data_IF_544682028952
#
_entry.id   IF_544682028952
#
_cell.length_a   1.000
_cell.length_b   1.000
_cell.length_c   1.000
_cell.angle_alpha   90.00
_cell.angle_beta   90.00
_cell.angle_gamma   90.00
#
_symmetry.space_group_name_H-M   'P 1'
#
loop_
_entity.id
_entity.type
_entity.pdbx_description
1 polymer ?
#
# COMPACT_ATOMS: atom_id res chain seq x y z
N UNK A 1 0.74 -7.93 -10.19
CA UNK A 1 1.05 -7.43 -8.63
C UNK A 1 -0.38 -6.40 -8.49
N UNK A 2 -0.61 -6.66 -7.07
CA UNK A 2 -2.13 -6.32 -7.03
C UNK A 2 -1.90 -4.94 -5.72
N UNK A 3 -2.62 -4.28 -4.55
CA UNK A 3 -2.20 -3.55 -3.92
C UNK A 3 -1.65 -4.22 -2.96
N UNK A 4 -2.27 -5.14 -2.56
CA UNK A 4 -2.22 -6.07 -1.33
C UNK A 4 -0.59 -6.16 -1.08
N UNK A 5 -0.10 -6.98 -2.45
CA UNK A 5 0.66 -7.09 -2.57
C UNK A 5 2.24 -6.36 -2.37
N UNK A 6 1.82 -4.95 -2.96
CA UNK A 6 2.72 -3.72 -2.46
C UNK A 6 2.71 -3.68 -1.12
N UNK A 7 1.70 -3.47 -0.58
CA UNK A 7 1.94 -3.10 0.86
C UNK A 7 2.42 -4.43 1.49
N UNK A 8 2.63 -5.80 1.06
CA UNK A 8 2.85 -6.67 1.91
C UNK A 8 4.43 -6.91 1.88
N UNK A 9 4.93 -6.08 1.28
CA UNK A 9 6.37 -6.42 0.50
C UNK A 9 7.06 -5.43 0.29
N UNK A 10 6.71 -4.12 0.24
CA UNK A 10 7.80 -2.47 0.23
C UNK A 10 7.37 -1.66 1.44
N UNK A 11 8.40 -1.14 1.48
CA UNK A 11 8.73 -0.39 2.47
C UNK A 11 7.93 1.27 2.09
N UNK A 12 7.97 0.92 0.97
CA UNK A 12 7.40 2.67 0.27
C UNK A 12 6.79 1.98 -0.94
N UNK A 13 5.16 2.64 -1.17
CA UNK A 13 4.46 2.39 -2.62
C UNK A 13 4.43 3.70 -2.67
N UNK A 14 4.89 4.26 -4.05
CA UNK A 14 4.68 5.28 -5.26
C UNK A 14 3.38 5.12 -5.98
N UNK A 15 2.46 6.38 -6.35
CA UNK A 15 1.52 6.33 -6.78
C UNK A 15 1.43 7.30 -7.61
N UNK A 16 1.20 6.61 -9.13
CA UNK A 16 1.26 7.61 -9.99
C UNK A 16 0.07 7.76 -10.58
N UNK A 17 -0.01 9.24 -11.38
CA UNK A 17 -1.11 9.57 -11.97
C UNK A 17 -1.71 8.42 -13.50
N UNK A 18 -3.23 8.79 -14.06
CA UNK A 18 -2.61 8.53 -15.50
C UNK A 18 -2.04 9.45 -16.48
N UNK A 19 -1.89 8.88 -17.33
CA UNK A 19 -0.66 8.93 -18.88
C UNK A 19 -0.89 10.70 -18.90
N UNK A 20 0.26 11.23 -19.17
CA UNK A 20 1.14 11.43 -18.73
C UNK A 20 1.46 11.32 -17.45
N UNK A 21 2.00 10.03 -16.64
CA UNK A 21 2.13 9.96 -15.09
C UNK A 21 2.77 11.03 -14.73
N UNK A 22 2.42 11.59 -13.39
CA UNK A 22 3.18 12.59 -12.32
C UNK A 22 3.20 11.85 -11.01
N UNK A 23 4.21 11.82 -9.88
CA UNK A 23 4.22 11.04 -8.68
C UNK A 23 2.49 12.30 -8.29
N UNK A 24 1.39 10.90 -7.91
CA UNK A 24 0.17 11.14 -6.71
C UNK A 24 0.31 11.30 -5.27
N UNK A 25 1.08 10.38 -5.39
CA UNK A 25 1.38 9.99 -3.76
C UNK A 25 2.50 9.01 -3.53
N UNK A 26 3.03 9.18 -2.01
CA UNK A 26 4.45 8.38 -1.99
C UNK A 26 3.92 8.10 -0.45
N UNK A 27 3.62 6.47 -0.34
CA UNK A 27 2.72 5.75 0.83
C UNK A 27 4.14 5.41 1.62
N UNK A 28 4.47 5.53 2.90
CA UNK A 28 5.63 4.98 3.52
C UNK A 28 4.90 4.09 4.39
N UNK A 29 5.16 2.51 4.31
CA UNK A 29 4.73 1.55 4.84
C UNK A 29 4.94 0.97 6.20
N UNK A 30 4.42 1.25 7.67
CA UNK A 30 5.07 1.05 8.66
C UNK A 30 3.56 0.04 9.33
N UNK A 31 4.33 -1.27 9.21
CA UNK A 31 2.90 -2.30 10.08
C UNK A 31 3.70 -2.94 10.87
N UNK A 32 2.55 -2.54 12.38
CA UNK A 32 2.72 -3.69 13.09
C UNK A 32 2.47 -4.87 13.18
N UNK A 33 3.68 -5.57 12.41
CA UNK A 33 3.76 -6.69 12.20
C UNK A 33 4.14 -8.02 13.63
N UNK A 34 3.37 -9.14 13.91
CA UNK A 34 3.19 -9.81 15.62
C UNK A 34 4.58 -10.47 15.47
N UNK A 35 5.33 -10.36 16.62
CA UNK A 35 6.58 -10.64 16.75
C UNK A 35 8.12 -9.86 15.58
N UNK A 36 7.35 -8.94 15.41
CA UNK A 36 8.30 -7.85 14.23
C UNK A 36 9.08 -8.47 12.97
N UNK A 37 8.05 -10.00 12.87
CA UNK A 37 8.52 -10.76 11.56
C UNK A 37 7.69 -10.05 10.92
N UNK A 38 8.26 -9.77 9.43
CA UNK A 38 7.62 -8.96 8.16
C UNK A 38 7.61 -10.23 6.61
N UNK A 39 6.24 -10.96 6.62
CA UNK A 39 6.15 -11.88 6.27
C UNK A 39 4.52 -11.34 5.23
N UNK A 40 4.51 -11.50 4.02
CA UNK A 40 3.51 -10.99 3.10
C UNK A 40 2.10 -12.07 3.66
N UNK A 41 2.30 -12.72 4.55
CA UNK A 41 0.79 -13.09 5.82
C UNK A 41 0.77 -12.23 6.49
N UNK A 42 1.77 -12.15 7.51
CA UNK A 42 1.85 -11.52 8.76
C UNK A 42 1.38 -9.96 8.56
N UNK A 43 1.93 -9.23 7.36
CA UNK A 43 1.90 -7.80 7.41
C UNK A 43 0.18 -7.65 6.94
N UNK A 44 -0.39 -8.21 6.51
CA UNK A 44 -2.11 -8.65 6.36
C UNK A 44 -2.96 -8.80 7.43
N UNK A 45 -2.24 -9.09 8.44
CA UNK A 45 -2.74 -9.30 9.76
C UNK A 45 -2.61 -7.60 10.68
N UNK A 46 -2.00 -7.15 10.09
CA UNK A 46 -1.23 -5.95 10.97
C UNK A 46 -2.77 -4.83 10.55
N UNK A 47 -3.05 -4.19 11.73
CA UNK A 47 -4.05 -3.41 11.78
C UNK A 47 -3.89 -2.07 10.57
N UNK A 48 -2.81 -1.04 10.08
CA UNK A 48 -2.39 -0.37 9.54
C UNK A 48 -2.47 -1.03 7.57
N UNK A 49 -2.65 -2.44 7.89
CA UNK A 49 -3.16 -3.04 6.52
C UNK A 49 -3.80 -2.27 5.30
N UNK A 50 -5.29 -2.71 6.07
CA UNK A 50 -6.60 -1.95 5.76
C UNK A 50 -6.52 -0.71 5.23
N UNK A 51 -5.58 0.32 6.56
CA UNK A 51 -5.45 1.59 6.47
C UNK A 51 -4.95 2.23 4.67
N UNK A 52 -3.80 1.67 4.41
CA UNK A 52 -3.37 1.32 3.77
C UNK A 52 -3.28 0.96 1.73
N UNK A 53 -4.17 0.34 2.20
CA UNK A 53 -5.14 -0.56 0.91
C UNK A 53 -5.90 0.38 0.79
N UNK A 54 -7.33 0.75 1.63
CA UNK A 54 -7.78 1.51 1.29
C UNK A 54 -7.35 3.45 0.50
N UNK A 55 -6.17 3.30 1.41
CA UNK A 55 -5.46 4.63 0.96
C UNK A 55 -5.44 4.75 -0.46
N UNK A 56 -4.31 4.05 -0.49
CA UNK A 56 -3.54 3.47 -2.09
C UNK A 56 -4.96 3.47 -3.53
N UNK A 57 -5.93 2.44 -2.68
CA UNK A 57 -7.28 2.66 -4.08
C UNK A 57 -7.77 3.41 -4.05
N UNK A 58 -8.22 4.37 -3.14
CA UNK A 58 -8.68 5.95 -3.18
C UNK A 58 -8.23 6.27 -4.04
N UNK A 59 -6.75 6.66 -3.97
CA UNK A 59 -5.18 6.92 -4.94
C UNK A 59 -5.98 6.79 -6.11
N UNK A 60 -5.95 5.74 -6.59
CA UNK A 60 -6.22 5.07 -8.28
C UNK A 60 -7.47 4.82 -8.26
N UNK A 61 -8.46 5.37 -7.83
CA UNK A 61 -9.96 5.48 -7.98
C UNK A 61 -10.11 7.03 -8.15
N UNK A 62 -9.79 6.94 -9.55
CA UNK A 62 -10.47 8.54 -10.19
C UNK A 62 -11.81 8.34 -11.05
N UNK A 63 -12.62 8.91 -10.10
CA UNK A 63 -14.19 8.81 -10.47
C UNK A 63 -14.76 8.08 -12.09
N UNK A 64 -15.15 6.99 -11.25
CA UNK A 64 -16.15 6.63 -12.52
C UNK A 64 -17.35 7.50 -12.54
#
# INVERSE_FOLDING_TARGET
MNIAEAISMADRVVVLSKRPAIIKDIVNIELTCPNSIRTPMRSREAPEFRYYFNKIWKELDVHV
#
